data_IF_259371064489
#
_entry.id   IF_259371064489
#
_cell.length_a   1.000
_cell.length_b   1.000
_cell.length_c   1.000
_cell.angle_alpha   90.00
_cell.angle_beta   90.00
_cell.angle_gamma   90.00
#
_symmetry.space_group_name_H-M   'P 1'
#
loop_
_entity.id
_entity.type
_entity.pdbx_description
1 polymer ?
#
# COMPACT_ATOMS: atom_id res chain seq x y z
N UNK A 1 -9.55 11.14 -33.99
CA UNK A 1 -8.18 10.69 -32.73
C UNK A 1 -9.46 10.54 -31.43
N UNK A 2 -8.95 8.79 -31.12
CA UNK A 2 -9.43 8.55 -30.01
C UNK A 2 -8.44 9.05 -28.84
N UNK A 3 -8.82 8.76 -27.59
CA UNK A 3 -7.95 9.39 -26.69
C UNK A 3 -7.74 7.96 -26.33
N UNK A 4 -6.30 8.11 -25.55
CA UNK A 4 -5.25 7.04 -25.53
C UNK A 4 -5.87 6.30 -24.35
N UNK A 5 -6.18 5.00 -24.38
CA UNK A 5 -6.56 3.73 -23.33
C UNK A 5 -6.52 4.60 -21.88
N UNK A 6 -7.07 4.72 -20.77
CA UNK A 6 -6.66 5.43 -19.57
C UNK A 6 -6.16 3.95 -18.83
N UNK A 7 -6.07 2.74 -19.32
CA UNK A 7 -5.99 1.70 -18.52
C UNK A 7 -4.83 1.09 -19.08
N UNK A 8 -4.12 1.36 -19.83
CA UNK A 8 -3.27 0.55 -20.69
C UNK A 8 -1.94 1.01 -19.51
N UNK A 9 -1.54 1.99 -19.48
CA UNK A 9 -0.31 2.73 -18.50
C UNK A 9 -0.87 1.84 -17.26
N UNK A 10 -1.60 1.84 -16.40
CA UNK A 10 -1.65 1.24 -15.26
C UNK A 10 -1.79 -0.20 -15.19
N UNK A 11 -2.01 -0.94 -16.52
CA UNK A 11 -2.30 -2.37 -16.29
C UNK A 11 -0.41 -3.12 -16.56
N UNK A 12 -0.13 -1.88 -17.91
CA UNK A 12 1.52 -2.12 -17.73
C UNK A 12 2.40 -1.96 -16.36
N UNK A 13 1.79 -0.83 -15.99
CA UNK A 13 2.68 -0.42 -14.38
C UNK A 13 2.51 -1.85 -13.55
N UNK A 14 1.08 -2.75 -13.58
CA UNK A 14 1.10 -3.76 -12.50
C UNK A 14 1.96 -4.76 -13.12
N UNK A 15 1.67 -5.16 -14.53
CA UNK A 15 2.68 -6.51 -14.88
C UNK A 15 4.09 -5.61 -14.81
N UNK A 16 4.54 -4.81 -15.03
CA UNK A 16 6.28 -4.53 -14.46
C UNK A 16 6.59 -4.50 -12.61
N UNK A 17 5.13 -4.62 -12.16
CA UNK A 17 5.49 -4.32 -10.40
C UNK A 17 5.22 -6.25 -9.83
N UNK A 18 4.49 -6.67 -10.69
CA UNK A 18 4.51 -8.11 -10.62
C UNK A 18 6.09 -8.47 -10.76
N UNK A 19 6.48 -8.36 -11.96
CA UNK A 19 7.58 -8.78 -12.30
C UNK A 19 9.06 -8.30 -11.61
N UNK A 20 9.21 -7.37 -11.12
CA UNK A 20 9.93 -6.58 -10.17
C UNK A 20 9.98 -7.45 -8.90
N UNK A 21 8.82 -7.43 -8.29
CA UNK A 21 8.19 -8.25 -6.84
C UNK A 21 7.47 -9.25 -6.74
N UNK A 22 7.87 -10.68 -7.58
CA UNK A 22 7.35 -11.59 -6.95
C UNK A 22 6.58 -12.16 -5.52
N UNK A 23 7.92 -12.07 -4.96
CA UNK A 23 7.37 -12.11 -3.16
C UNK A 23 6.70 -10.95 -2.86
N UNK A 24 6.18 -10.27 -3.27
CA UNK A 24 5.01 -9.14 -2.84
C UNK A 24 3.44 -9.65 -2.01
N UNK A 25 2.73 -8.97 -0.70
CA UNK A 25 1.84 -9.45 -0.44
C UNK A 25 0.92 -9.45 -0.99
N UNK A 26 0.20 -10.59 -0.83
CA UNK A 26 -1.11 -10.49 -1.51
C UNK A 26 -2.04 -9.34 -1.54
N UNK A 27 -1.81 -9.03 -2.76
CA UNK A 27 -2.26 -7.82 -2.93
C UNK A 27 -3.67 -8.54 -3.95
N UNK A 28 -4.48 -8.04 -4.24
CA UNK A 28 -5.66 -7.67 -4.95
C UNK A 28 -5.52 -6.32 -6.23
N UNK A 29 -6.06 -6.04 -7.35
CA UNK A 29 -5.14 -4.97 -8.03
C UNK A 29 -6.55 -4.49 -8.65
N UNK A 30 -6.44 -3.13 -9.01
CA UNK A 30 -8.11 -2.56 -9.72
C UNK A 30 -7.63 -0.93 -10.69
N UNK A 31 -7.49 -1.07 -11.35
CA UNK A 31 -7.66 0.49 -11.77
C UNK A 31 -8.85 1.13 -12.24
N UNK A 32 -8.78 2.98 -11.05
CA UNK A 32 -9.68 3.37 -11.29
C UNK A 32 -9.21 4.91 -11.75
N UNK A 33 -9.92 5.49 -12.46
CA UNK A 33 -9.61 6.75 -13.43
C UNK A 33 -8.22 6.73 -13.60
N UNK A 34 -7.56 6.02 -13.93
CA UNK A 34 -6.28 6.04 -14.79
C UNK A 34 -5.01 6.10 -13.41
N UNK A 35 -5.87 5.39 -12.36
CA UNK A 35 -4.60 4.89 -11.24
C UNK A 35 -4.76 3.57 -11.14
N UNK A 36 -3.81 2.79 -10.33
CA UNK A 36 -3.18 1.15 -9.73
C UNK A 36 -3.66 1.29 -8.59
N UNK A 37 -4.97 0.88 -8.19
CA UNK A 37 -5.15 0.76 -7.00
C UNK A 37 -4.57 -0.76 -6.45
N UNK A 38 -4.07 -0.85 -5.33
CA UNK A 38 -3.67 -2.34 -4.94
C UNK A 38 -4.34 -2.40 -3.36
N UNK A 39 -4.87 -3.36 -2.93
CA UNK A 39 -5.62 -4.03 -1.53
C UNK A 39 -4.94 -5.06 -0.71
N UNK A 40 -4.88 -4.58 -0.15
CA UNK A 40 -4.37 -6.17 1.17
C UNK A 40 -4.99 -5.84 2.70
N UNK A 41 -6.21 -7.23 1.65
CA UNK A 41 -7.30 -7.76 2.96
C UNK A 41 -6.99 -8.77 3.62
N UNK A 42 -7.74 -8.91 5.11
CA UNK A 42 -7.58 -10.07 5.38
C UNK A 42 -6.60 -10.30 6.45
N UNK A 43 -6.67 -10.73 7.94
CA UNK A 43 -6.40 -11.15 9.07
C UNK A 43 -5.33 -11.59 8.77
N UNK A 44 -5.03 -12.88 7.78
CA UNK A 44 -3.66 -13.25 7.00
C UNK A 44 -3.02 -12.52 6.27
N UNK A 45 -3.27 -11.75 5.59
CA UNK A 45 -2.78 -10.66 4.31
C UNK A 45 -1.64 -9.55 5.08
N UNK A 46 -3.39 -8.82 5.45
CA UNK A 46 -2.72 -7.43 6.32
C UNK A 46 -2.57 -7.20 7.56
N UNK A 47 -1.32 -6.77 7.64
CA UNK A 47 -0.40 -6.83 8.72
C UNK A 47 0.56 -5.66 8.97
N UNK A 48 1.42 -5.35 9.82
CA UNK A 48 2.47 -4.39 9.66
C UNK A 48 3.54 -4.60 8.57
N UNK A 49 3.87 -5.97 8.20
CA UNK A 49 4.87 -6.47 7.70
C UNK A 49 4.49 -6.14 6.01
N UNK A 50 3.46 -6.05 5.64
CA UNK A 50 2.88 -5.44 4.82
C UNK A 50 2.43 -4.33 4.41
N UNK A 51 2.43 -2.98 5.50
CA UNK A 51 2.88 -1.80 5.09
C UNK A 51 4.19 -1.49 5.36
N UNK A 52 5.38 -2.22 5.74
CA UNK A 52 6.68 -1.89 5.84
C UNK A 52 6.65 -2.28 3.84
N UNK A 53 6.76 -3.29 3.58
CA UNK A 53 6.99 -3.73 2.29
C UNK A 53 6.33 -2.50 1.36
N UNK A 54 5.42 -2.41 1.34
CA UNK A 54 4.82 -1.61 0.39
C UNK A 54 5.67 0.12 0.33
N UNK A 55 5.59 0.70 1.86
CA UNK A 55 6.33 1.51 2.35
C UNK A 55 8.12 1.55 1.25
N UNK A 56 8.49 0.50 1.74
CA UNK A 56 9.88 0.20 0.73
C UNK A 56 9.70 0.06 -0.39
N UNK A 57 8.84 -0.79 -0.82
CA UNK A 57 9.09 -0.44 -2.58
C UNK A 57 8.55 0.56 -3.48
N UNK A 58 7.50 0.86 -2.70
CA UNK A 58 7.21 2.30 -2.81
C UNK A 58 7.94 3.92 -2.48
N UNK A 59 9.20 3.76 -1.47
CA UNK A 59 9.99 4.66 -0.91
C UNK A 59 9.00 5.72 -0.55
N UNK A 60 7.45 5.58 -0.13
CA UNK A 60 6.51 6.38 0.65
C UNK A 60 6.30 6.19 2.07
N UNK A 61 5.49 7.21 2.53
CA UNK A 61 5.71 7.38 3.85
C UNK A 61 4.06 6.81 4.21
N UNK A 62 3.84 5.58 4.94
CA UNK A 62 2.41 4.98 5.37
C UNK A 62 1.91 6.58 6.05
N UNK A 63 0.35 6.34 5.34
CA UNK A 63 -0.58 7.61 6.12
C UNK A 63 -1.85 6.61 6.43
N UNK A 64 -2.32 6.48 7.92
CA UNK A 64 -3.91 6.23 8.77
C UNK A 64 -5.02 6.93 7.80
N UNK A 65 -5.68 6.17 7.31
CA UNK A 65 -6.81 7.13 6.79
C UNK A 65 -8.13 7.06 7.70
N UNK A 66 -8.89 5.27 7.68
CA UNK A 66 -10.04 5.23 8.52
C UNK A 66 -9.69 3.97 9.39
N UNK A 67 -10.81 3.75 10.16
CA UNK A 67 -10.77 2.39 11.50
C UNK A 67 -12.57 2.04 10.62
N UNK A 68 -12.43 0.86 10.62
CA UNK A 68 -13.53 0.13 10.71
C UNK A 68 -13.78 -1.23 11.49
N UNK A 69 -14.55 -2.05 11.53
CA UNK A 69 -14.84 -3.22 12.29
C UNK A 69 -15.32 -4.62 11.26
N UNK A 70 -14.07 -5.34 11.37
CA UNK A 70 -14.65 -6.75 10.30
C UNK A 70 -14.02 -7.88 11.60
N UNK A 71 -14.99 -8.84 11.18
CA UNK A 71 -14.91 -10.84 12.11
C UNK A 71 -15.13 -10.24 13.17
N UNK A 72 -15.44 -8.90 14.13
CA UNK A 72 -15.21 -8.98 16.03
C UNK A 72 -14.30 -8.13 16.18
N UNK A 73 -13.32 -7.58 14.48
CA UNK A 73 -12.05 -7.01 15.26
C UNK A 73 -11.75 -5.91 14.72
N UNK A 74 -11.27 -4.58 15.34
CA UNK A 74 -11.38 -3.09 15.08
C UNK A 74 -9.57 -3.14 13.65
N UNK A 75 -9.92 -2.48 12.91
CA UNK A 75 -8.94 -2.62 11.82
C UNK A 75 -8.72 -1.36 11.35
N UNK A 76 -7.67 -1.15 10.94
CA UNK A 76 -6.96 0.56 10.59
C UNK A 76 -6.35 0.10 9.35
N UNK A 77 -7.14 0.81 8.23
CA UNK A 77 -6.80 0.97 7.10
C UNK A 77 -5.48 2.00 7.07
N UNK A 78 -4.47 1.57 6.55
CA UNK A 78 -3.12 1.98 6.12
C UNK A 78 -3.04 2.62 4.45
N UNK A 79 -2.64 3.65 4.15
CA UNK A 79 -2.72 3.81 2.69
C UNK A 79 -1.24 4.11 2.46
N UNK A 80 -0.50 3.62 1.23
CA UNK A 80 1.24 4.18 0.75
C UNK A 80 1.01 4.53 -0.42
N UNK A 81 0.84 6.04 -0.97
CA UNK A 81 0.77 5.98 -1.98
C UNK A 81 1.93 6.78 -2.80
N UNK A 82 2.36 6.80 -4.12
CA UNK A 82 3.71 7.19 -4.50
C UNK A 82 3.07 7.00 -6.11
N UNK A 83 4.07 7.82 -7.09
CA UNK A 83 3.93 7.59 -8.36
C UNK A 83 4.98 6.84 -8.72
N UNK A 84 4.49 5.56 -9.44
CA UNK A 84 5.12 4.48 -9.79
C UNK A 84 5.68 4.46 -11.08
N UNK A 85 6.83 4.62 -11.81
CA UNK A 85 7.11 5.31 -13.00
C UNK A 85 6.36 6.84 -13.01
N UNK A 86 5.31 6.59 -13.80
CA UNK A 86 4.41 7.34 -14.82
C UNK A 86 2.71 7.43 -13.86
N UNK A 87 2.40 6.23 -13.61
CA UNK A 87 1.23 5.84 -12.92
C UNK A 87 0.90 6.28 -11.54
N UNK A 88 0.08 6.78 -10.76
CA UNK A 88 -0.44 7.16 -9.42
C UNK A 88 -0.80 5.46 -9.41
N UNK A 89 -0.53 5.21 -7.78
CA UNK A 89 -0.06 3.95 -7.37
C UNK A 89 -0.52 4.33 -6.04
N UNK A 90 -1.65 3.46 -5.43
CA UNK A 90 -2.07 3.40 -4.14
C UNK A 90 -2.38 2.20 -3.59
N UNK A 91 -1.84 1.88 -2.42
CA UNK A 91 -1.65 0.51 -2.15
C UNK A 91 -2.20 1.03 -0.34
N UNK A 92 -3.41 0.15 -0.05
CA UNK A 92 -4.48 0.16 1.15
C UNK A 92 -4.30 -1.18 2.15
N UNK A 93 -4.06 -0.96 2.99
CA UNK A 93 -3.39 -2.36 3.86
C UNK A 93 -4.23 -2.63 4.79
N UNK A 94 -5.45 -3.39 5.29
CA UNK A 94 -6.38 -3.10 6.15
C UNK A 94 -5.48 -4.01 7.74
N UNK A 95 -4.73 -3.49 8.55
CA UNK A 95 -3.80 -3.78 9.37
C UNK A 95 -5.07 -3.97 10.34
N UNK A 96 -4.77 -4.99 12.20
CA UNK A 96 -5.56 -4.99 13.50
C UNK A 96 -4.93 -3.35 13.76
N UNK A 97 -5.74 -2.76 14.45
CA UNK A 97 -5.83 -1.71 14.95
C UNK A 97 -4.59 -1.92 16.19
N UNK A 98 -4.56 -2.86 16.79
CA UNK A 98 -3.99 -2.97 17.76
C UNK A 98 -2.26 -3.40 17.57
N UNK A 99 -2.16 -3.25 16.05
CA UNK A 99 -0.73 -3.69 15.36
C UNK A 99 -0.27 -2.37 14.83
N UNK A 100 -0.97 -1.28 14.70
CA UNK A 100 -0.75 0.35 14.24
C UNK A 100 -0.27 0.38 15.66
N UNK A 101 1.04 0.51 16.76
CA UNK A 101 1.10 1.49 17.64
C UNK A 101 1.39 2.88 16.37
N UNK A 102 0.49 3.89 16.86
CA UNK A 102 0.71 5.21 16.77
C UNK A 102 1.61 5.78 15.37
N UNK A 103 1.80 5.77 14.26
CA UNK A 103 2.42 6.23 12.99
C UNK A 103 3.63 6.87 13.18
N UNK A 104 3.22 7.97 14.27
CA UNK A 104 3.95 9.04 15.10
C UNK A 104 5.40 8.02 15.72
N UNK A 105 5.14 6.71 15.66
CA UNK A 105 6.28 6.13 16.73
C UNK A 105 7.50 5.32 15.72
N UNK A 106 7.23 5.52 14.44
CA UNK A 106 8.34 4.83 13.67
C UNK A 106 9.06 6.46 12.98
N UNK A 107 8.47 7.55 13.10
CA UNK A 107 9.53 8.44 12.75
C UNK A 107 10.51 8.73 13.36
N UNK A 108 10.41 8.51 14.97
CA UNK A 108 11.36 8.46 16.03
C UNK A 108 12.55 7.39 16.35
N UNK A 109 12.24 6.28 15.00
CA UNK A 109 13.22 5.49 15.02
C UNK A 109 14.28 5.18 14.43
N UNK A 110 14.15 6.45 13.59
CA UNK A 110 15.25 6.67 12.57
C UNK A 110 16.75 7.99 13.02
N UNK A 111 16.65 8.30 14.28
CA UNK A 111 16.95 9.11 14.95
C UNK A 111 17.80 8.72 15.88
N UNK A 112 18.23 7.80 16.31
CA UNK A 112 19.06 6.81 17.61
C UNK A 112 19.79 5.45 16.77
N UNK A 113 20.33 6.21 15.77
CA UNK A 113 21.53 5.46 15.08
C UNK A 113 22.49 6.34 14.88
N UNK A 114 22.87 7.29 15.70
CA UNK A 114 23.89 7.57 15.35
C UNK A 114 24.10 9.16 16.89
N UNK A 115 24.79 8.04 17.41
CA UNK A 115 25.41 8.43 18.31
C UNK A 115 27.12 7.63 18.69
#
# INVERSE_FOLDING_TARGET
MSAPDPQLAPALALAQLITEYPARPLTTWSIVDGRLEGRVYGPEAGDRAAVEWWAGVLAAEPVERHMFEYAGRRMQVVEVAAVWRDVPLVVQVSVPAVLVPSLSSLVLGREQVAA
#
